data_IF_973642588295
#
_entry.id   IF_973642588295
#
_cell.length_a   1.000
_cell.length_b   1.000
_cell.length_c   1.000
_cell.angle_alpha   90.00
_cell.angle_beta   90.00
_cell.angle_gamma   90.00
#
_symmetry.space_group_name_H-M   'P 1'
#
loop_
_entity.id
_entity.type
_entity.pdbx_description
1 polymer ?
#
# COMPACT_ATOMS: atom_id res chain seq x y z
N UNK A 1 -28.94 -19.30 34.03
CA UNK A 1 -29.50 -18.86 32.73
C UNK A 1 -29.45 -17.70 32.57
N UNK A 2 -28.40 -16.96 32.28
CA UNK A 2 -28.34 -15.42 32.55
C UNK A 2 -26.45 -14.85 32.03
N UNK A 3 -26.16 -15.30 31.50
CA UNK A 3 -25.10 -15.31 30.78
C UNK A 3 -24.40 -15.32 29.29
N UNK A 4 -25.59 -15.67 28.22
CA UNK A 4 -25.44 -15.22 27.19
C UNK A 4 -25.47 -14.32 26.38
N UNK A 5 -26.67 -13.56 26.88
CA UNK A 5 -27.19 -12.15 25.80
C UNK A 5 -26.40 -11.36 26.11
N UNK A 6 -25.24 -11.50 26.90
CA UNK A 6 -24.46 -9.72 27.08
C UNK A 6 -23.34 -9.68 25.85
N UNK A 7 -22.85 -11.13 25.31
CA UNK A 7 -21.84 -10.88 24.72
C UNK A 7 -21.95 -10.52 23.03
N UNK A 8 -23.47 -10.78 22.59
CA UNK A 8 -24.18 -10.11 21.41
C UNK A 8 -24.60 -8.73 21.38
N UNK A 9 -24.35 -8.16 22.12
CA UNK A 9 -24.85 -6.87 22.17
C UNK A 9 -23.54 -5.89 22.21
N UNK A 10 -22.77 -6.57 22.67
CA UNK A 10 -21.22 -5.29 22.65
C UNK A 10 -20.79 -5.82 21.10
N UNK A 11 -21.20 -6.82 20.32
CA UNK A 11 -20.65 -6.91 19.20
C UNK A 11 -21.26 -5.91 18.12
N UNK A 12 -22.36 -5.49 18.56
CA UNK A 12 -23.29 -4.52 17.64
C UNK A 12 -22.48 -2.74 17.76
N UNK A 13 -22.07 -2.92 18.90
CA UNK A 13 -21.34 -1.59 18.79
C UNK A 13 -20.09 -1.06 18.42
N UNK A 14 -19.50 -2.12 18.06
CA UNK A 14 -18.32 -1.69 18.13
C UNK A 14 -18.25 -1.42 16.38
N UNK A 15 -19.23 -1.82 15.55
CA UNK A 15 -19.04 -1.54 14.36
C UNK A 15 -19.40 -0.04 13.39
N UNK A 16 -19.59 0.52 14.30
CA UNK A 16 -20.07 2.01 14.24
C UNK A 16 -19.00 3.52 14.28
N UNK A 17 -17.55 2.70 15.14
CA UNK A 17 -16.88 3.62 15.04
C UNK A 17 -14.96 3.34 14.40
N UNK A 18 -15.37 3.38 13.54
CA UNK A 18 -14.02 2.31 12.60
C UNK A 18 -13.20 3.23 11.56
N UNK A 19 -13.21 4.61 11.51
CA UNK A 19 -12.45 5.72 10.95
C UNK A 19 -11.63 6.87 11.87
N UNK A 20 -11.33 6.70 12.47
CA UNK A 20 -10.02 7.37 12.96
C UNK A 20 -8.69 7.42 11.90
N UNK A 21 -8.75 8.51 10.63
CA UNK A 21 -7.26 8.78 9.85
C UNK A 21 -5.95 8.93 11.39
N UNK A 22 -5.01 8.01 11.03
CA UNK A 22 -4.00 8.67 11.66
C UNK A 22 -3.24 9.64 11.28
N UNK A 23 -2.68 10.36 11.99
CA UNK A 23 -1.44 10.59 11.16
C UNK A 23 -0.82 10.36 10.50
N UNK A 24 -0.45 10.89 9.29
CA UNK A 24 0.28 10.17 7.78
C UNK A 24 1.69 9.50 8.50
N UNK A 25 1.68 8.55 9.30
CA UNK A 25 3.58 8.00 9.58
C UNK A 25 3.95 7.44 7.96
N UNK A 26 5.05 8.29 8.02
CA UNK A 26 5.74 7.83 6.52
C UNK A 26 5.79 5.73 6.90
N UNK A 27 4.76 5.62 5.61
CA UNK A 27 5.75 3.86 5.25
C UNK A 27 6.54 3.52 4.81
N UNK A 28 7.37 2.77 5.27
CA UNK A 28 8.96 3.03 5.17
C UNK A 28 8.98 1.77 4.26
N UNK A 29 9.74 1.63 2.90
CA UNK A 29 10.25 0.69 2.63
C UNK A 29 9.93 -1.00 2.77
N UNK A 30 10.34 -0.76 4.28
CA UNK A 30 10.24 -2.22 4.80
C UNK A 30 8.81 -2.32 5.42
N UNK A 31 7.70 -1.51 5.92
CA UNK A 31 6.56 -1.63 5.94
C UNK A 31 5.57 -2.49 4.59
N UNK A 32 5.85 -1.91 4.13
CA UNK A 32 5.48 -2.60 2.65
C UNK A 32 5.73 -3.97 2.39
N UNK A 33 6.98 -4.40 2.96
CA UNK A 33 7.19 -5.45 2.13
C UNK A 33 6.63 -6.70 3.83
N UNK A 34 6.80 -5.64 4.68
CA UNK A 34 5.97 -6.47 6.24
C UNK A 34 5.15 -6.83 5.61
N UNK A 35 3.95 -5.40 4.78
CA UNK A 35 2.58 -6.09 4.27
C UNK A 35 2.13 -6.77 3.67
N UNK A 36 2.79 -6.88 2.43
CA UNK A 36 3.37 -8.28 1.57
C UNK A 36 3.31 -9.31 2.39
N UNK A 37 4.37 -9.88 3.59
CA UNK A 37 4.37 -10.73 4.21
C UNK A 37 4.00 -11.12 4.88
N UNK A 38 2.91 -10.12 5.32
CA UNK A 38 1.66 -10.69 6.17
C UNK A 38 0.62 -10.68 5.97
N UNK A 39 -0.42 -10.80 4.44
CA UNK A 39 -0.55 -11.17 3.75
C UNK A 39 -0.55 -12.51 3.16
N UNK A 40 0.58 -12.71 2.84
CA UNK A 40 0.64 -14.38 2.58
C UNK A 40 0.68 -15.29 3.68
N UNK A 41 0.98 -14.61 5.23
CA UNK A 41 1.28 -15.53 6.23
C UNK A 41 -0.20 -15.49 6.83
N UNK A 42 -1.08 -14.26 6.48
CA UNK A 42 -3.00 -14.62 7.04
C UNK A 42 -3.11 -15.39 5.69
N UNK A 43 -2.97 -15.57 4.79
CA UNK A 43 -3.67 -16.48 3.47
C UNK A 43 -3.32 -17.84 3.74
N UNK A 44 -2.24 -17.94 4.20
CA UNK A 44 -1.63 -19.30 4.98
C UNK A 44 -2.28 -19.70 5.74
N UNK A 45 -2.16 -18.49 6.99
CA UNK A 45 -3.46 -19.28 8.13
C UNK A 45 -4.74 -19.88 7.77
N UNK A 46 -5.43 -18.86 6.97
CA UNK A 46 -6.63 -18.81 6.60
C UNK A 46 -6.76 -20.31 5.33
N UNK A 47 -6.01 -20.58 5.04
CA UNK A 47 -6.47 -22.12 4.40
C UNK A 47 -6.02 -22.90 4.92
N UNK A 48 -4.90 -23.06 5.91
CA UNK A 48 -4.74 -24.21 6.85
C UNK A 48 -5.83 -24.22 7.97
N UNK A 49 -6.51 -23.52 8.38
CA UNK A 49 -7.72 -23.71 9.13
C UNK A 49 -9.12 -23.95 7.88
N UNK A 50 -8.74 -23.95 6.57
CA UNK A 50 -10.20 -24.19 6.11
C UNK A 50 -9.49 -25.89 5.90
N UNK A 51 -8.32 -25.78 5.66
CA UNK A 51 -8.35 -27.91 5.62
C UNK A 51 -8.28 -28.36 7.03
N UNK A 52 -8.28 -27.61 8.06
CA UNK A 52 -8.81 -28.42 9.21
C UNK A 52 -10.27 -28.91 9.17
N UNK A 53 -10.77 -27.47 8.73
CA UNK A 53 -11.80 -27.63 8.71
C UNK A 53 -12.93 -28.80 7.85
N UNK A 54 -12.41 -28.99 6.99
CA UNK A 54 -12.51 -29.87 5.56
C UNK A 54 -11.90 -31.32 5.88
N UNK A 55 -11.25 -31.74 6.86
CA UNK A 55 -10.57 -32.85 6.80
C UNK A 55 -11.71 -33.44 7.54
N UNK A 56 -12.81 -34.19 6.51
CA UNK A 56 -13.72 -35.39 6.89
C UNK A 56 -12.78 -36.86 7.36
N UNK A 57 -11.18 -36.36 6.80
CA UNK A 57 -10.46 -38.11 7.45
C UNK A 57 -10.21 -38.77 8.90
N UNK A 58 -10.24 -36.98 9.71
CA UNK A 58 -9.96 -36.96 10.70
C UNK A 58 -11.11 -36.89 11.77
N UNK A 59 -11.33 -37.59 12.94
CA UNK A 59 -12.43 -37.79 14.02
C UNK A 59 -12.47 -35.90 14.77
N UNK A 60 -13.97 -36.09 15.15
CA UNK A 60 -14.05 -34.27 15.38
C UNK A 60 -13.70 -34.09 16.83
N UNK A 61 -13.36 -35.38 17.29
CA UNK A 61 -12.65 -35.19 18.68
C UNK A 61 -10.83 -35.15 18.62
N UNK A 62 -10.63 -35.10 17.04
CA UNK A 62 -9.24 -34.67 17.56
C UNK A 62 -8.73 -33.66 16.08
N UNK A 63 -10.15 -33.30 15.09
CA UNK A 63 -9.73 -32.68 14.53
C UNK A 63 -9.57 -30.90 14.60
N UNK A 64 -9.66 -30.62 15.95
CA UNK A 64 -10.20 -29.25 16.29
C UNK A 64 -8.95 -29.35 17.48
N UNK A 65 -8.09 -29.55 17.86
CA UNK A 65 -7.46 -29.31 19.02
C UNK A 65 -6.28 -28.31 19.24
N UNK A 66 -5.77 -27.72 17.37
CA UNK A 66 -5.02 -26.63 17.46
C UNK A 66 -6.02 -25.00 17.87
N UNK A 67 -7.15 -25.51 18.03
CA UNK A 67 -7.85 -23.76 18.50
C UNK A 67 -7.19 -22.65 18.98
N UNK A 68 -6.59 -23.31 19.85
CA UNK A 68 -5.71 -21.83 20.51
C UNK A 68 -4.56 -21.72 20.13
N UNK A 69 -3.91 -22.58 19.53
CA UNK A 69 -2.28 -21.92 18.58
C UNK A 69 -3.28 -20.86 17.32
N UNK A 70 -4.12 -21.94 16.66
CA UNK A 70 -5.03 -21.12 15.76
C UNK A 70 -4.77 -19.84 15.89
N UNK A 71 -5.88 -19.31 17.39
CA UNK A 71 -6.46 -18.12 17.95
C UNK A 71 -4.90 -17.47 17.90
N UNK A 72 -3.94 -17.92 18.37
CA UNK A 72 -2.46 -17.41 18.89
C UNK A 72 -1.97 -17.17 18.00
N UNK A 73 -1.57 -17.17 16.69
CA UNK A 73 -1.33 -17.32 15.73
C UNK A 73 -1.94 -15.76 14.92
N UNK A 74 -3.13 -15.74 14.50
CA UNK A 74 -3.91 -14.76 14.28
C UNK A 74 -4.00 -13.43 15.06
N UNK A 75 -4.01 -13.34 16.36
CA UNK A 75 -3.78 -12.73 17.24
C UNK A 75 -2.09 -11.87 17.34
N UNK A 76 -1.18 -12.58 17.12
CA UNK A 76 -0.11 -12.10 16.31
C UNK A 76 0.05 -11.29 15.16
N UNK A 77 -0.43 -11.78 14.14
CA UNK A 77 -0.64 -11.06 12.92
C UNK A 77 -1.70 -9.99 12.80
N UNK A 78 -3.04 -10.37 13.39
CA UNK A 78 -3.62 -8.85 13.38
C UNK A 78 -3.04 -8.06 14.60
N UNK A 79 -2.04 -8.27 15.19
CA UNK A 79 -0.85 -6.72 15.64
C UNK A 79 -0.18 -6.40 15.42
N UNK A 80 0.66 -7.06 14.15
CA UNK A 80 1.50 -6.10 13.35
C UNK A 80 0.94 -5.70 12.48
N UNK A 81 -0.20 -6.43 11.69
CA UNK A 81 -1.10 -5.74 10.69
C UNK A 81 -1.69 -4.19 11.56
N UNK A 82 -1.74 -4.07 12.70
CA UNK A 82 -2.32 -2.66 13.11
C UNK A 82 -1.18 -1.66 13.41
N UNK A 83 -0.54 -2.16 13.13
CA UNK A 83 1.32 -1.60 12.84
C UNK A 83 1.61 -0.79 11.76
N UNK A 84 0.95 -1.49 10.62
CA UNK A 84 1.72 -1.42 9.53
C UNK A 84 0.49 -0.69 8.32
N UNK A 85 -0.54 -0.89 8.91
CA UNK A 85 -2.13 -0.29 8.30
C UNK A 85 -1.89 1.10 8.79
N UNK A 86 -2.46 1.85 7.32
CA UNK A 86 -2.53 3.69 7.54
C UNK A 86 -3.64 3.75 8.11
N UNK A 87 -5.05 3.04 8.22
CA UNK A 87 -6.39 3.38 8.67
C UNK A 87 -6.26 2.01 10.29
N UNK A 88 -7.33 2.90 10.74
CA UNK A 88 -6.77 2.35 12.51
C UNK A 88 -8.03 1.70 12.57
N UNK A 89 -7.70 0.19 11.68
CA UNK A 89 -9.13 -1.07 12.14
C UNK A 89 -8.72 -1.56 13.60
N UNK A 90 -10.01 -1.73 14.33
CA UNK A 90 -10.34 -2.76 15.24
C UNK A 90 -10.10 -4.23 14.65
N UNK A 91 -9.52 -5.04 15.10
CA UNK A 91 -9.26 -6.29 14.79
C UNK A 91 -9.56 -7.12 15.92
N UNK A 92 -10.57 -7.95 15.77
CA UNK A 92 -10.65 -8.75 17.44
C UNK A 92 -9.95 -9.35 17.66
N UNK A 93 -9.68 -9.70 18.87
CA UNK A 93 -8.49 -10.68 19.83
C UNK A 93 -8.58 -11.42 20.71
N UNK A 94 -8.50 -12.43 20.22
CA UNK A 94 -8.93 -13.87 21.08
C UNK A 94 -8.15 -13.81 22.51
N UNK A 95 -8.73 -14.02 23.37
CA UNK A 95 -7.86 -14.46 25.10
C UNK A 95 -7.65 -15.41 25.18
N UNK A 96 -6.37 -15.59 24.71
CA UNK A 96 -5.81 -17.48 24.58
C UNK A 96 -5.70 -18.10 25.59
N UNK A 97 -5.83 -16.81 26.99
CA UNK A 97 -4.94 -17.66 28.34
C UNK A 97 -6.29 -18.00 28.81
N UNK A 98 -7.90 -17.24 28.62
CA UNK A 98 -8.95 -17.47 29.17
C UNK A 98 -9.78 -18.60 28.26
N UNK A 99 -9.20 -19.12 27.21
CA UNK A 99 -9.37 -20.30 26.62
C UNK A 99 -9.52 -21.73 27.43
N UNK A 100 -10.87 -22.52 27.41
CA UNK A 100 -10.51 -23.82 28.04
C UNK A 100 -9.39 -24.35 27.86
N UNK A 101 -8.70 -24.82 28.69
CA UNK A 101 -7.45 -26.59 27.87
C UNK A 101 -8.17 -27.48 27.46
N UNK A 102 -7.53 -28.32 26.73
CA UNK A 102 -8.02 -29.44 26.00
C UNK A 102 -8.33 -30.53 26.90
N UNK A 103 -8.33 -30.61 27.85
CA UNK A 103 -8.82 -31.55 29.22
C UNK A 103 -10.44 -30.90 29.52
N UNK A 104 -10.63 -29.81 29.11
CA UNK A 104 -11.77 -29.17 29.77
C UNK A 104 -12.69 -28.69 28.08
N UNK A 105 -12.36 -28.61 27.98
CA UNK A 105 -13.53 -28.17 26.52
C UNK A 105 -13.77 -29.56 25.32
N UNK A 106 -14.98 -29.55 24.90
CA UNK A 106 -15.79 -30.17 24.25
C UNK A 106 -15.19 -29.89 22.44
N UNK A 107 -15.30 -30.90 21.60
CA UNK A 107 -14.69 -30.09 20.13
C UNK A 107 -15.83 -29.69 19.13
N UNK A 108 -17.24 -29.48 19.95
CA UNK A 108 -17.83 -28.32 19.05
C UNK A 108 -17.56 -27.12 19.37
N UNK A 109 -17.04 -26.94 20.51
CA UNK A 109 -16.55 -25.25 20.93
C UNK A 109 -15.21 -25.02 20.75
N UNK A 110 -14.89 -25.95 20.65
CA UNK A 110 -13.25 -26.59 19.76
C UNK A 110 -13.26 -25.74 17.98
N UNK A 111 -14.34 -26.09 17.38
CA UNK A 111 -14.53 -25.93 16.50
C UNK A 111 -15.04 -24.72 15.84
N UNK A 112 -16.16 -24.43 17.00
CA UNK A 112 -16.71 -22.68 16.81
C UNK A 112 -15.76 -21.93 17.20
N UNK A 113 -14.60 -22.03 17.69
CA UNK A 113 -13.41 -21.25 18.20
C UNK A 113 -12.91 -21.36 16.92
N UNK A 114 -12.80 -21.81 15.85
CA UNK A 114 -11.32 -22.25 14.90
C UNK A 114 -12.54 -21.74 13.84
N UNK A 115 -13.70 -21.56 13.66
CA UNK A 115 -14.50 -20.65 13.01
C UNK A 115 -14.72 -19.61 12.56
N UNK A 116 -14.75 -18.99 14.28
CA UNK A 116 -14.31 -17.63 14.46
C UNK A 116 -13.23 -17.01 14.19
N UNK A 117 -12.04 -17.74 14.23
CA UNK A 117 -10.48 -17.41 14.12
C UNK A 117 -10.48 -17.64 12.25
N UNK A 118 -11.02 -18.43 11.45
CA UNK A 118 -11.40 -18.16 10.22
C UNK A 118 -11.75 -17.14 9.47
N UNK A 119 -13.00 -16.42 9.96
CA UNK A 119 -13.73 -15.39 9.86
C UNK A 119 -12.93 -14.39 10.03
N UNK A 120 -12.34 -14.45 11.21
CA UNK A 120 -11.50 -12.93 11.74
C UNK A 120 -10.05 -13.16 10.91
N UNK A 121 -9.86 -14.05 10.18
CA UNK A 121 -8.48 -14.22 9.38
C UNK A 121 -8.73 -13.68 7.89
N UNK A 122 -10.10 -13.83 7.32
CA UNK A 122 -10.71 -13.45 6.09
C UNK A 122 -10.56 -11.69 6.23
N UNK A 123 -11.38 -11.77 7.66
CA UNK A 123 -11.62 -10.00 7.86
C UNK A 123 -10.48 -9.07 7.21
N UNK A 124 -8.96 -9.79 8.45
CA UNK A 124 -8.25 -9.34 8.16
C UNK A 124 -7.24 -9.17 6.69
N UNK A 125 -7.49 -9.92 6.09
CA UNK A 125 -6.76 -10.36 4.79
C UNK A 125 -7.42 -9.34 3.83
N UNK A 126 -8.77 -9.46 4.01
CA UNK A 126 -9.37 -8.36 2.68
C UNK A 126 -9.01 -6.52 3.54
N UNK A 127 -9.13 -6.65 5.13
CA UNK A 127 -8.88 -4.93 5.23
C UNK A 127 -7.22 -4.42 5.13
N UNK A 128 -6.13 -5.59 5.40
CA UNK A 128 -5.19 -4.99 4.86
C UNK A 128 -4.78 -5.48 3.25
N UNK A 129 -5.73 -6.20 2.52
CA UNK A 129 -5.66 -5.80 0.75
C UNK A 129 -6.30 -4.28 0.16
N UNK A 130 -7.17 -4.08 0.88
CA UNK A 130 -7.83 -2.96 0.39
C UNK A 130 -6.90 -2.01 1.05
N UNK A 131 -6.57 -1.65 1.85
CA UNK A 131 -5.30 -0.59 2.49
C UNK A 131 -4.34 -0.33 1.58
N UNK A 132 -3.97 -1.74 0.86
CA UNK A 132 -2.68 -1.85 -0.33
C UNK A 132 -3.00 -1.72 -1.43
N UNK A 133 -4.21 -1.94 -2.04
CA UNK A 133 -5.51 -1.67 -3.23
C UNK A 133 -5.57 -0.09 -3.16
N UNK A 134 -5.78 0.98 -2.04
CA UNK A 134 -6.11 1.64 -2.15
C UNK A 134 -4.96 2.73 -2.75
N UNK A 135 -3.74 2.55 -2.25
CA UNK A 135 -2.47 3.34 -2.72
C UNK A 135 -2.15 3.14 -3.92
N UNK A 136 -2.60 1.74 -4.84
CA UNK A 136 -2.47 2.03 -6.30
C UNK A 136 -2.97 2.70 -6.61
N UNK A 137 -5.02 2.23 -6.72
CA UNK A 137 -5.59 3.17 -6.74
C UNK A 137 -5.34 5.20 -6.83
N UNK A 138 -4.94 5.32 -5.42
CA UNK A 138 -4.50 7.19 -5.04
C UNK A 138 -3.52 6.93 -6.51
N UNK A 139 -2.45 6.32 -6.51
CA UNK A 139 -1.52 6.89 -7.41
C UNK A 139 -1.79 6.27 -8.69
N UNK A 140 -2.39 5.81 -9.40
CA UNK A 140 -3.01 5.66 -10.56
C UNK A 140 -4.25 6.67 -11.10
N UNK A 141 -4.80 7.51 -9.85
CA UNK A 141 -5.76 8.70 -9.67
C UNK A 141 -4.78 10.08 -10.15
N UNK A 142 -4.06 10.26 -9.56
CA UNK A 142 -2.58 10.76 -9.31
C UNK A 142 -1.82 10.67 -11.10
N UNK A 143 -1.56 10.43 -11.51
CA UNK A 143 -1.00 9.57 -12.85
C UNK A 143 -2.08 10.44 -13.80
N UNK A 144 -3.08 9.74 -13.71
CA UNK A 144 -3.95 10.53 -14.75
C UNK A 144 -4.70 11.73 -14.70
N UNK A 145 -4.54 12.60 -13.05
CA UNK A 145 -4.95 13.90 -13.41
C UNK A 145 -3.69 14.65 -13.44
N UNK A 146 -2.44 14.13 -13.41
CA UNK A 146 -1.19 15.06 -13.97
C UNK A 146 -1.22 15.10 -15.70
N UNK A 147 -1.55 14.06 -15.74
CA UNK A 147 -1.24 13.90 -17.40
C UNK A 147 -2.67 14.36 -17.56
N UNK A 148 -3.37 14.63 -17.62
CA UNK A 148 -4.92 14.75 -18.08
C UNK A 148 -4.79 16.80 -18.12
N UNK A 149 -3.79 17.11 -16.87
CA UNK A 149 -4.09 18.57 -16.13
C UNK A 149 -2.98 19.26 -16.97
N UNK A 150 -1.73 19.09 -16.62
CA UNK A 150 -0.33 19.25 -17.13
C UNK A 150 -0.31 20.11 -18.05
N UNK A 151 -0.62 19.66 -19.24
CA UNK A 151 -0.56 20.91 -20.50
C UNK A 151 -1.74 21.76 -20.35
N UNK A 152 -2.95 22.03 -19.72
CA UNK A 152 -3.91 22.87 -19.58
C UNK A 152 -3.29 24.44 -18.73
N UNK A 153 -2.56 23.86 -17.90
CA UNK A 153 -1.98 24.73 -16.74
C UNK A 153 -0.10 25.40 -17.09
N UNK A 154 0.00 25.38 -18.45
CA UNK A 154 1.46 25.63 -19.24
C UNK A 154 1.03 26.29 -20.26
N UNK A 155 1.06 27.98 -20.21
CA UNK A 155 0.31 28.51 -20.85
C UNK A 155 1.49 28.74 -22.78
N UNK A 156 2.70 29.05 -21.83
CA UNK A 156 3.67 28.95 -22.62
C UNK A 156 4.66 27.75 -22.40
N UNK A 157 5.62 28.27 -24.29
CA UNK A 157 6.49 26.85 -23.69
C UNK A 157 7.33 27.15 -23.00
N UNK A 158 7.78 26.11 -22.00
CA UNK A 158 8.47 26.03 -20.88
C UNK A 158 10.10 26.08 -21.47
N UNK A 159 10.82 26.91 -20.77
CA UNK A 159 12.38 26.67 -21.40
C UNK A 159 13.31 26.30 -20.26
N UNK A 160 12.37 25.55 -19.08
CA UNK A 160 13.11 25.13 -18.01
C UNK A 160 12.38 24.09 -16.97
N UNK A 161 12.89 23.38 -16.43
CA UNK A 161 12.42 22.49 -16.19
C UNK A 161 11.60 22.75 -14.86
N UNK A 162 11.98 23.51 -14.44
CA UNK A 162 11.62 24.27 -13.27
C UNK A 162 10.41 24.62 -13.61
N UNK A 163 9.81 25.34 -14.67
CA UNK A 163 8.89 25.85 -14.77
C UNK A 163 7.36 24.31 -15.21
N UNK A 164 7.77 23.33 -15.64
CA UNK A 164 7.17 22.35 -15.37
C UNK A 164 6.68 21.89 -13.79
N UNK A 165 7.93 22.13 -13.33
CA UNK A 165 7.80 21.60 -12.07
C UNK A 165 6.78 22.55 -11.68
N UNK A 166 6.99 23.82 -11.44
CA UNK A 166 5.83 24.76 -10.66
C UNK A 166 4.21 24.60 -10.95
N UNK A 167 4.18 23.91 -12.30
CA UNK A 167 2.43 23.81 -12.86
C UNK A 167 2.49 22.45 -12.23
N UNK A 168 3.28 21.94 -12.28
CA UNK A 168 2.59 20.40 -11.15
C UNK A 168 2.65 21.12 -9.34
N UNK A 169 3.57 21.26 -9.06
CA UNK A 169 2.84 21.83 -7.50
C UNK A 169 1.71 22.72 -7.25
N UNK A 170 1.45 23.29 -8.64
CA UNK A 170 0.14 24.28 -8.66
C UNK A 170 -1.05 23.14 -8.71
N UNK A 171 -0.66 22.29 -9.95
CA UNK A 171 -2.24 21.28 -10.05
C UNK A 171 -1.52 20.30 -8.53
N UNK A 172 -0.80 19.83 -8.18
CA UNK A 172 -0.75 18.97 -6.51
C UNK A 172 -1.25 20.27 -5.37
N UNK A 173 -1.76 21.30 -5.21
CA UNK A 173 -2.20 22.17 -4.86
C UNK A 173 -3.86 22.42 -4.75
N UNK A 174 -3.80 22.57 -6.11
CA UNK A 174 -5.54 22.82 -6.81
C UNK A 174 -6.13 21.29 -6.58
N UNK A 175 -5.25 19.94 -6.22
CA UNK A 175 -5.87 18.83 -5.97
C UNK A 175 -6.82 19.14 -4.42
N UNK A 176 -6.29 19.87 -3.78
CA UNK A 176 -6.04 19.57 -2.47
C UNK A 176 -5.04 19.73 -1.47
N UNK A 177 -4.19 18.81 -1.83
CA UNK A 177 -2.84 18.38 -1.49
C UNK A 177 -1.85 19.81 -0.96
N UNK A 178 -1.57 19.39 0.43
CA UNK A 178 -0.65 20.51 0.93
C UNK A 178 0.60 20.08 1.54
N UNK A 179 1.51 20.80 1.22
CA UNK A 179 3.17 21.23 1.11
C UNK A 179 2.95 20.62 2.30
N UNK A 180 4.48 20.16 2.59
CA UNK A 180 4.71 19.93 3.69
C UNK A 180 3.87 18.65 5.01
N UNK A 181 2.69 18.47 4.06
CA UNK A 181 1.67 17.59 4.67
C UNK A 181 1.63 16.46 3.96
N UNK A 182 1.00 16.60 2.82
CA UNK A 182 1.02 15.39 2.01
C UNK A 182 2.03 15.38 1.07
N UNK A 183 2.55 16.36 0.74
CA UNK A 183 3.77 16.37 -0.42
C UNK A 183 5.16 17.20 0.06
N UNK A 184 6.12 17.16 -0.17
CA UNK A 184 7.51 17.93 -0.35
C UNK A 184 8.04 18.12 -1.98
N UNK A 185 8.79 19.03 -1.94
CA UNK A 185 9.73 19.15 -3.25
C UNK A 185 10.86 19.69 -2.68
N UNK A 186 11.74 18.85 -3.47
CA UNK A 186 13.02 19.16 -3.57
C UNK A 186 13.83 18.39 -2.20
N UNK A 187 12.98 17.43 -1.37
CA UNK A 187 13.13 16.79 -0.37
C UNK A 187 13.50 14.97 -0.80
N UNK A 188 13.45 14.54 0.51
CA UNK A 188 14.34 13.12 0.62
C UNK A 188 15.51 12.65 0.10
N UNK A 189 16.49 13.67 0.65
CA UNK A 189 17.82 13.59 -0.35
C UNK A 189 18.52 12.27 0.69
N UNK A 190 19.41 11.30 -0.14
CA UNK A 190 19.81 9.93 -0.35
C UNK A 190 20.95 9.76 -0.84
N UNK A 191 21.21 8.70 -0.66
CA UNK A 191 23.06 8.98 -1.34
C UNK A 191 23.01 6.96 -2.50
N UNK A 192 23.50 6.87 -3.21
CA UNK A 192 23.42 5.67 -3.95
C UNK A 192 24.38 6.01 -5.12
N UNK A 193 25.37 5.02 -4.62
CA UNK A 193 27.12 4.63 -5.51
C UNK A 193 27.62 5.85 -5.50
N UNK A 194 27.88 6.69 -4.41
CA UNK A 194 28.42 8.28 -3.86
C UNK A 194 27.80 8.99 -4.58
N UNK A 195 26.72 9.18 -5.49
CA UNK A 195 26.02 10.20 -5.89
C UNK A 195 24.33 10.69 -4.84
N UNK A 196 24.75 11.77 -4.60
CA UNK A 196 23.48 11.89 -4.45
C UNK A 196 21.71 12.30 -4.82
N UNK A 197 20.94 11.92 -4.59
CA UNK A 197 19.87 11.97 -5.44
C UNK A 197 18.74 12.60 -4.72
N UNK A 198 17.95 13.53 -4.91
CA UNK A 198 16.88 14.40 -4.57
C UNK A 198 16.16 14.27 -5.81
N UNK A 199 14.51 13.64 -5.02
CA UNK A 199 13.76 13.73 -5.82
C UNK A 199 13.00 15.20 -6.58
N UNK A 200 12.07 15.29 -7.55
CA UNK A 200 11.57 16.96 -7.70
C UNK A 200 10.56 16.93 -6.38
N UNK A 201 9.85 15.88 -5.97
CA UNK A 201 8.72 15.39 -5.21
C UNK A 201 8.15 14.52 -4.63
N UNK A 202 8.05 14.22 -3.44
CA UNK A 202 7.67 13.09 -2.91
C UNK A 202 6.19 13.24 -2.39
N UNK A 203 5.66 11.85 -2.48
CA UNK A 203 4.05 12.09 -2.00
C UNK A 203 4.01 10.83 -0.44
N UNK A 204 4.32 11.22 0.51
CA UNK A 204 5.07 10.12 1.51
C UNK A 204 4.29 9.16 1.80
N UNK A 205 2.72 9.43 1.75
CA UNK A 205 1.55 8.64 1.71
C UNK A 205 1.83 7.25 0.89
N UNK A 206 1.79 7.49 -0.07
CA UNK A 206 2.18 6.64 -1.01
C UNK A 206 3.52 6.17 -1.76
N UNK A 207 4.54 6.33 -0.67
CA UNK A 207 5.65 6.00 -1.24
C UNK A 207 6.06 6.14 -2.38
N UNK A 208 5.99 7.37 -2.93
CA UNK A 208 5.95 7.75 -4.44
C UNK A 208 7.38 8.98 -4.58
N UNK A 209 8.33 8.96 -5.41
CA UNK A 209 8.71 9.88 -6.42
C UNK A 209 8.10 10.29 -7.48
N UNK A 210 7.95 11.68 -7.63
CA UNK A 210 8.07 11.90 -8.72
C UNK A 210 9.01 12.88 -9.66
N UNK A 211 9.51 12.76 -10.61
CA UNK A 211 10.27 13.20 -11.27
C UNK A 211 9.84 13.55 -12.65
N UNK A 212 10.05 14.50 -12.78
CA UNK A 212 10.06 16.11 -14.17
C UNK A 212 11.22 16.07 -15.23
N UNK A 213 11.00 16.04 -16.45
CA UNK A 213 12.27 15.68 -17.38
C UNK A 213 11.47 16.91 -18.27
N UNK A 214 11.97 17.46 -18.59
CA UNK A 214 11.63 18.74 -20.08
C UNK A 214 12.12 18.09 -21.36
N UNK A 215 11.69 17.63 -22.30
CA UNK A 215 12.60 17.25 -23.48
C UNK A 215 12.41 17.81 -24.64
N UNK A 216 13.72 18.63 -24.31
CA UNK A 216 14.33 19.40 -26.03
C UNK A 216 14.92 19.21 -27.10
N UNK A 217 15.02 19.17 -28.21
CA UNK A 217 15.62 18.72 -29.58
C UNK A 217 17.02 18.32 -29.20
N UNK A 218 17.29 17.46 -29.46
CA UNK A 218 18.72 16.40 -29.56
C UNK A 218 18.74 15.77 -28.07
N UNK A 219 17.73 16.08 -27.49
CA UNK A 219 17.86 15.58 -26.14
C UNK A 219 17.59 14.10 -25.37
N UNK A 220 16.83 13.57 -26.55
CA UNK A 220 15.73 12.11 -26.15
C UNK A 220 17.10 11.26 -25.36
N UNK A 221 17.62 10.50 -25.75
CA UNK A 221 18.61 9.77 -25.77
C UNK A 221 19.75 9.94 -24.01
N UNK A 222 19.72 11.29 -23.85
CA UNK A 222 20.19 11.97 -22.49
C UNK A 222 18.58 11.78 -21.46
N UNK A 223 17.73 12.34 -21.69
CA UNK A 223 16.69 11.72 -20.53
C UNK A 223 16.22 10.51 -20.54
N UNK A 224 16.09 9.74 -21.60
CA UNK A 224 16.76 7.90 -21.29
C UNK A 224 17.56 7.84 -20.11
N UNK A 225 18.81 8.37 -20.55
CA UNK A 225 19.99 7.86 -19.64
C UNK A 225 19.90 8.19 -18.21
N UNK A 226 19.10 9.60 -18.01
CA UNK A 226 18.86 10.65 -16.75
C UNK A 226 17.76 9.31 -16.47
N UNK A 227 16.13 9.24 -17.03
CA UNK A 227 15.78 8.58 -16.01
C UNK A 227 15.55 6.80 -15.74
N UNK A 228 16.40 6.16 -16.61
CA UNK A 228 17.49 5.28 -15.83
C UNK A 228 17.95 4.61 -15.03
N UNK A 229 18.87 5.70 -14.34
CA UNK A 229 19.60 6.15 -13.57
C UNK A 229 18.95 6.34 -12.59
N UNK A 230 17.96 7.32 -12.35
CA UNK A 230 16.76 7.57 -11.70
C UNK A 230 16.27 6.57 -10.95
N UNK A 231 15.40 5.42 -12.29
CA UNK A 231 15.07 4.28 -11.67
C UNK A 231 15.49 3.62 -10.38
N UNK A 232 17.18 3.42 -10.96
CA UNK A 232 17.32 2.65 -10.28
C UNK A 232 18.15 2.95 -8.88
N UNK A 233 18.41 4.22 -8.63
CA UNK A 233 18.23 4.84 -7.45
C UNK A 233 17.32 4.93 -6.74
N UNK A 234 16.28 5.43 -7.09
CA UNK A 234 15.22 5.67 -6.68
C UNK A 234 13.92 4.23 -6.11
N UNK A 235 14.38 3.42 -6.42
CA UNK A 235 14.37 1.94 -6.30
C UNK A 235 14.59 1.38 -4.96
N UNK A 236 15.47 2.05 -4.19
CA UNK A 236 15.92 1.86 -2.91
C UNK A 236 15.24 2.67 -1.50
N UNK A 237 14.54 3.81 -2.31
CA UNK A 237 13.73 4.81 -1.24
C UNK A 237 12.37 4.73 -1.20
N UNK A 238 11.79 4.48 -2.99
CA UNK A 238 10.76 5.23 -2.92
C UNK A 238 10.27 3.29 -3.95
N UNK A 239 8.62 2.69 -3.32
CA UNK A 239 8.11 2.31 -4.25
C UNK A 239 7.57 2.31 -5.18
N UNK A 240 7.03 3.62 -5.51
CA UNK A 240 6.30 3.85 -6.69
C UNK A 240 6.76 5.07 -7.59
N UNK A 241 7.36 5.21 -8.39
CA UNK A 241 7.89 6.05 -9.16
C UNK A 241 7.30 7.29 -10.39
N UNK A 242 7.17 7.86 -10.40
CA UNK A 242 6.16 8.74 -11.63
C UNK A 242 7.33 9.39 -12.70
N UNK A 243 7.38 9.41 -13.74
CA UNK A 243 8.41 10.20 -14.37
C UNK A 243 7.40 11.22 -15.13
N UNK A 244 7.90 12.50 -15.01
CA UNK A 244 6.90 13.42 -15.99
C UNK A 244 7.57 14.13 -16.80
N UNK A 245 7.52 13.59 -18.45
CA UNK A 245 8.57 13.75 -19.53
C UNK A 245 7.38 15.02 -20.42
N UNK A 246 7.98 16.08 -19.60
CA UNK A 246 6.68 16.94 -20.80
C UNK A 246 8.10 17.25 -22.15
N UNK A 247 7.80 16.90 -23.38
CA UNK A 247 7.76 16.52 -24.79
C UNK A 247 7.40 17.98 -25.36
N UNK A 248 8.30 18.48 -25.88
CA UNK A 248 8.51 19.74 -26.68
C UNK A 248 8.43 19.32 -28.41
N UNK A 249 8.00 18.26 -28.57
CA UNK A 249 7.31 17.73 -29.71
C UNK A 249 8.59 17.05 -30.38
N UNK A 250 9.46 16.22 -29.89
CA UNK A 250 10.76 15.69 -29.93
C UNK A 250 10.16 13.98 -30.00
N UNK A 251 9.25 13.44 -29.52
CA UNK A 251 9.12 11.70 -29.43
C UNK A 251 8.09 11.93 -30.44
N UNK A 252 8.17 10.95 -30.95
CA UNK A 252 7.24 10.59 -32.12
C UNK A 252 6.61 9.16 -31.63
N UNK A 253 6.87 8.06 -30.92
CA UNK A 253 6.24 7.23 -30.69
C UNK A 253 6.50 6.93 -28.71
N UNK A 254 5.66 7.05 -28.32
CA UNK A 254 5.57 7.46 -27.18
C UNK A 254 5.77 5.71 -26.38
N UNK A 255 5.35 4.87 -27.18
CA UNK A 255 4.60 3.29 -26.93
C UNK A 255 6.39 3.06 -26.64
N UNK A 256 7.14 3.20 -27.86
CA UNK A 256 8.34 2.89 -27.28
C UNK A 256 9.34 3.52 -26.53
N UNK A 257 8.98 4.84 -26.15
CA UNK A 257 9.82 5.23 -25.26
C UNK A 257 9.20 4.87 -23.99
N UNK A 258 8.22 4.45 -23.27
CA UNK A 258 7.79 3.99 -22.20
C UNK A 258 8.35 2.55 -21.88
N UNK A 259 8.03 2.01 -23.00
CA UNK A 259 8.08 0.25 -23.03
C UNK A 259 9.07 0.02 -21.90
N UNK A 260 10.16 -0.02 -21.95
CA UNK A 260 11.48 -0.42 -21.96
C UNK A 260 11.64 0.38 -20.03
N UNK A 261 11.27 1.65 -19.70
CA UNK A 261 10.95 2.22 -18.39
C UNK A 261 10.43 1.40 -17.78
N UNK A 262 8.94 0.92 -17.86
CA UNK A 262 7.49 0.98 -16.90
C UNK A 262 7.96 -1.05 -16.86
N UNK A 263 8.52 -1.93 -17.60
CA UNK A 263 8.50 -3.12 -16.96
C UNK A 263 8.74 -3.36 -15.66
N UNK A 264 8.94 -2.70 -14.86
CA UNK A 264 8.57 -2.65 -13.39
C UNK A 264 7.31 -2.66 -12.01
N UNK A 265 5.97 -2.22 -13.11
CA UNK A 265 4.89 -2.35 -12.49
C UNK A 265 4.67 -1.57 -11.40
N UNK A 266 5.75 -0.87 -10.52
CA UNK A 266 5.47 0.52 -9.91
C UNK A 266 6.38 1.84 -10.36
N UNK A 267 6.14 1.48 -11.69
CA UNK A 267 7.09 2.89 -12.28
C UNK A 267 6.27 2.71 -13.40
N UNK A 268 6.36 4.66 -13.80
CA UNK A 268 5.11 5.16 -14.63
C UNK A 268 5.67 6.19 -15.20
N UNK A 269 5.60 6.12 -16.44
CA UNK A 269 5.85 7.74 -17.43
C UNK A 269 5.30 8.15 -17.90
N UNK A 270 4.78 9.24 -17.98
CA UNK A 270 3.27 9.89 -18.50
C UNK A 270 4.24 11.13 -19.61
N UNK A 271 4.29 11.12 -20.37
CA UNK A 271 4.76 12.35 -21.57
C UNK A 271 3.69 13.23 -21.87
N UNK A 272 3.69 14.34 -21.95
CA UNK A 272 3.15 15.28 -22.25
C UNK A 272 3.27 16.15 -22.80
N UNK A 273 2.53 16.20 -24.23
CA UNK A 273 3.22 17.05 -25.23
C UNK A 273 2.93 18.63 -24.74
N UNK A 274 3.63 19.53 -25.41
CA UNK A 274 3.34 21.23 -25.60
C UNK A 274 2.30 21.24 -26.65
#
# INVERSE_FOLDING_TARGET
>A
MLGFTNLFVEQKQLWYNCFEVRDVAKNTLDETKEIKILLSQIRALSDTIQEILDNDHVPDFARYVSYRDMASMYNDLAERARNVMNVKAMFYTFNVDKMPGFGDTVWPLQKKIIEQVLVSTKMLDSCLSSDADFADDEFDNLENFIKSRLRTVIFSRPEKEIEVQNAIESLLAGCGLNKGVDYDRETGKFEFSGKEYIPDFVIPKLQLCIEVKLLKENRKSKVIEEISADVTAYRKQYIRQLFVVYDLGYIQNEAEFIRDIENAGNIKVIIVKH
#
